data_IF_105210629366
#
_entry.id   IF_105210629366
#
_cell.length_a   1.000
_cell.length_b   1.000
_cell.length_c   1.000
_cell.angle_alpha   90.00
_cell.angle_beta   90.00
_cell.angle_gamma   90.00
#
_symmetry.space_group_name_H-M   'P 1'
#
loop_
_entity.id
_entity.type
_entity.pdbx_description
1 polymer ?
#
# COMPACT_ATOMS: atom_id res chain seq x y z
N UNK A 1 26.56 -11.39 22.99
CA UNK A 1 25.47 -10.68 22.94
C UNK A 1 24.43 -10.95 23.02
N UNK A 2 23.88 -11.53 23.72
CA UNK A 2 22.27 -12.03 24.00
C UNK A 2 21.46 -11.85 23.10
N UNK A 3 20.76 -12.27 21.80
CA UNK A 3 19.56 -12.40 21.10
C UNK A 3 18.44 -12.69 22.14
N UNK A 4 17.51 -11.93 22.86
CA UNK A 4 16.11 -11.96 23.22
C UNK A 4 15.09 -12.36 22.00
N UNK A 5 14.84 -13.48 21.72
CA UNK A 5 14.04 -13.79 21.36
C UNK A 5 12.38 -13.89 22.34
N UNK A 6 11.87 -12.77 22.19
CA UNK A 6 10.81 -12.38 22.35
C UNK A 6 9.69 -13.50 21.78
N UNK A 7 9.49 -14.57 22.01
CA UNK A 7 8.13 -15.59 21.30
C UNK A 7 6.90 -15.32 22.12
N UNK A 8 6.49 -14.46 21.24
CA UNK A 8 4.86 -13.82 21.65
C UNK A 8 4.08 -15.53 21.56
N UNK A 9 4.29 -16.33 22.53
CA UNK A 9 3.04 -17.19 22.49
C UNK A 9 1.50 -16.63 22.43
N UNK A 10 0.97 -16.70 21.28
CA UNK A 10 -0.57 -16.21 21.86
C UNK A 10 -1.33 -17.41 22.47
N UNK A 11 -1.73 -16.93 23.34
CA UNK A 11 -2.52 -17.71 24.55
C UNK A 11 -3.47 -17.72 23.43
N UNK A 12 -4.19 -18.51 22.62
CA UNK A 12 -5.40 -19.33 22.24
C UNK A 12 -6.21 -19.37 23.54
N UNK A 13 -7.17 -18.47 24.11
CA UNK A 13 -8.22 -18.87 24.95
C UNK A 13 -9.50 -19.39 23.83
N UNK A 14 -9.43 -20.65 23.63
CA UNK A 14 -11.11 -21.17 23.13
C UNK A 14 -12.49 -20.35 23.80
N UNK A 15 -12.98 -19.68 23.45
CA UNK A 15 -14.55 -19.43 23.59
C UNK A 15 -14.91 -20.21 23.09
N UNK A 16 -16.08 -21.09 23.49
CA UNK A 16 -17.08 -21.71 22.68
C UNK A 16 -18.07 -20.83 22.11
N UNK A 17 -17.69 -20.55 21.26
CA UNK A 17 -18.69 -19.83 20.08
C UNK A 17 -20.04 -21.20 19.91
N UNK A 18 -21.21 -20.60 21.00
CA UNK A 18 -22.25 -21.03 20.37
C UNK A 18 -23.15 -20.27 18.85
N UNK A 19 -23.18 -21.26 17.95
CA UNK A 19 -23.99 -20.52 16.72
C UNK A 19 -25.32 -21.37 17.41
N UNK A 20 -26.16 -19.47 17.70
CA UNK A 20 -27.61 -20.54 16.94
C UNK A 20 -27.93 -19.87 15.47
N UNK A 21 -28.04 -20.94 14.59
CA UNK A 21 -29.11 -20.95 13.74
C UNK A 21 -30.24 -20.00 13.77
N UNK A 22 -31.04 -19.12 13.73
CA UNK A 22 -31.59 -18.40 13.00
C UNK A 22 -32.21 -18.15 11.97
N UNK A 23 -32.53 -18.87 11.01
CA UNK A 23 -33.10 -18.43 9.55
C UNK A 23 -34.11 -17.77 9.61
N UNK A 24 -34.17 -16.60 9.31
CA UNK A 24 -35.41 -15.79 8.52
C UNK A 24 -34.68 -15.07 7.03
N UNK A 25 -35.28 -15.76 5.66
CA UNK A 25 -34.90 -15.15 4.22
C UNK A 25 -35.83 -13.62 4.61
N UNK A 26 -34.68 -12.60 4.31
CA UNK A 26 -34.92 -11.50 3.98
C UNK A 26 -34.64 -11.47 2.72
N UNK A 27 -36.07 -11.15 1.67
CA UNK A 27 -35.98 -10.78 0.37
C UNK A 27 -35.08 -9.03 0.03
N UNK A 28 -33.80 -9.08 -0.45
CA UNK A 28 -33.85 -7.82 -0.36
C UNK A 28 -33.78 -7.36 -2.19
N UNK A 29 -34.45 -6.97 -2.03
CA UNK A 29 -34.93 -5.86 -3.59
C UNK A 29 -33.74 -5.66 -4.17
N UNK A 30 -33.16 -6.35 -5.01
CA UNK A 30 -32.33 -5.61 -5.78
C UNK A 30 -32.91 -5.14 -7.18
N UNK A 31 -32.68 -3.68 -6.75
CA UNK A 31 -32.92 -2.60 -8.36
C UNK A 31 -32.09 -3.13 -9.34
N UNK A 32 -32.61 -3.48 -10.46
CA UNK A 32 -31.58 -4.33 -11.52
C UNK A 32 -31.13 -3.23 -12.53
N UNK A 33 -30.09 -3.05 -12.40
CA UNK A 33 -29.71 -2.97 -13.40
C UNK A 33 -29.57 -3.13 -14.84
N UNK A 34 -29.64 -2.73 -16.13
CA UNK A 34 -29.98 -3.29 -17.44
C UNK A 34 -28.81 -4.24 -17.23
N UNK A 35 -29.73 -5.90 -17.72
CA UNK A 35 -28.87 -6.65 -18.03
C UNK A 35 -29.01 -6.68 -19.65
N UNK A 36 -28.17 -6.85 -20.45
CA UNK A 36 -28.00 -7.21 -21.83
C UNK A 36 -27.97 -8.68 -21.84
N UNK A 37 -29.23 -8.88 -21.99
CA UNK A 37 -29.11 -10.47 -22.47
C UNK A 37 -29.07 -10.99 -23.97
N UNK A 38 -27.80 -11.04 -24.08
CA UNK A 38 -27.68 -12.08 -25.57
C UNK A 38 -28.77 -13.60 -25.57
N UNK A 39 -29.28 -13.06 -26.14
CA UNK A 39 -29.99 -14.51 -26.44
C UNK A 39 -29.70 -14.48 -27.89
N UNK A 40 -29.09 -15.68 -28.00
CA UNK A 40 -28.43 -16.59 -29.59
C UNK A 40 -29.16 -17.49 -30.01
N UNK A 41 -30.37 -16.74 -30.52
CA UNK A 41 -31.75 -17.56 -31.21
C UNK A 41 -31.19 -17.09 -32.67
N UNK A 42 -30.57 -18.17 -33.35
CA UNK A 42 -30.92 -18.64 -34.96
C UNK A 42 -29.49 -19.31 -35.03
N UNK A 43 -29.88 -21.02 -35.02
CA UNK A 43 -29.22 -22.06 -35.92
C UNK A 43 -30.39 -22.16 -36.63
N UNK A 44 -30.08 -22.15 -38.00
CA UNK A 44 -30.89 -22.29 -39.12
C UNK A 44 -30.57 -23.83 -39.57
N UNK A 45 -31.84 -25.06 -39.04
CA UNK A 45 -31.34 -25.88 -39.39
C UNK A 45 -31.06 -25.98 -41.38
N UNK A 46 -30.42 -27.02 -41.60
CA UNK A 46 -29.93 -27.57 -43.04
C UNK A 46 -29.84 -28.61 -42.87
N UNK A 47 -30.59 -29.42 -43.89
CA UNK A 47 -30.93 -30.71 -44.01
C UNK A 47 -31.29 -32.04 -43.13
N UNK A 48 -32.10 -32.30 -43.30
CA UNK A 48 -32.86 -34.14 -42.65
C UNK A 48 -31.98 -35.03 -43.15
N UNK A 49 -31.43 -35.34 -41.98
CA UNK A 49 -31.16 -37.12 -41.97
C UNK A 49 -31.41 -37.87 -40.59
N UNK A 50 -32.58 -38.49 -40.51
CA UNK A 50 -32.59 -39.50 -39.28
C UNK A 50 -31.18 -39.94 -38.54
N UNK A 51 -30.93 -39.14 -37.36
CA UNK A 51 -30.24 -40.08 -36.56
C UNK A 51 -31.45 -39.88 -34.96
N UNK A 52 -31.32 -41.00 -34.04
CA UNK A 52 -32.47 -41.42 -32.98
C UNK A 52 -32.42 -40.31 -31.70
N UNK A 53 -33.17 -40.54 -31.42
CA UNK A 53 -33.92 -39.35 -30.43
C UNK A 53 -32.90 -39.63 -29.03
N UNK A 54 -32.27 -38.87 -28.98
CA UNK A 54 -31.59 -38.34 -27.62
C UNK A 54 -31.06 -36.42 -28.08
N UNK A 55 -32.42 -35.89 -27.97
CA UNK A 55 -32.18 -34.27 -27.71
C UNK A 55 -31.30 -33.93 -26.65
N UNK A 56 -30.34 -33.74 -26.69
CA UNK A 56 -29.58 -32.87 -25.20
C UNK A 56 -29.95 -31.95 -25.48
N UNK A 57 -30.96 -31.37 -24.23
CA UNK A 57 -31.25 -30.05 -23.88
C UNK A 57 -29.81 -29.23 -23.57
N UNK A 58 -29.06 -28.90 -24.21
CA UNK A 58 -28.65 -27.85 -24.05
C UNK A 58 -28.72 -26.50 -22.58
N UNK A 59 -28.68 -27.15 -21.55
CA UNK A 59 -28.89 -25.47 -20.80
C UNK A 59 -28.53 -24.54 -21.27
N UNK A 60 -29.28 -22.99 -21.35
CA UNK A 60 -28.92 -21.67 -21.49
C UNK A 60 -28.05 -21.59 -20.65
N UNK A 61 -26.36 -21.21 -21.12
CA UNK A 61 -25.38 -20.69 -20.28
C UNK A 61 -25.65 -18.64 -20.16
N UNK A 62 -26.13 -18.67 -19.39
CA UNK A 62 -26.39 -17.22 -19.19
C UNK A 62 -24.74 -16.77 -18.79
N UNK A 63 -24.12 -16.16 -19.50
CA UNK A 63 -23.02 -15.16 -19.25
C UNK A 63 -23.02 -13.76 -18.59
N UNK A 64 -22.98 -13.93 -17.35
CA UNK A 64 -23.11 -12.32 -16.70
C UNK A 64 -21.86 -12.15 -17.23
N UNK A 65 -21.83 -10.88 -17.90
CA UNK A 65 -20.64 -10.72 -17.33
C UNK A 65 -20.21 -8.43 -17.18
N UNK A 66 -19.75 -8.66 -16.23
CA UNK A 66 -20.18 -7.80 -14.99
C UNK A 66 -18.74 -6.79 -15.48
N UNK A 67 -18.47 -5.63 -15.92
CA UNK A 67 -17.73 -5.37 -16.51
C UNK A 67 -17.45 -3.84 -15.32
N UNK A 68 -16.20 -3.34 -14.85
CA UNK A 68 -15.66 -2.52 -14.03
C UNK A 68 -16.43 -1.25 -14.55
N UNK A 69 -17.66 -0.74 -14.07
CA UNK A 69 -17.92 0.68 -14.53
C UNK A 69 -16.77 2.01 -13.97
N UNK A 70 -16.03 2.26 -14.42
CA UNK A 70 -15.54 3.55 -14.41
C UNK A 70 -16.46 4.90 -14.65
N UNK A 71 -16.85 5.59 -14.40
CA UNK A 71 -17.88 6.63 -14.26
C UNK A 71 -16.52 7.81 -13.64
N UNK A 72 -16.89 8.84 -14.42
CA UNK A 72 -16.06 10.30 -14.52
C UNK A 72 -17.41 10.89 -13.92
N UNK A 73 -17.30 11.31 -12.36
CA UNK A 73 -17.70 12.53 -11.46
C UNK A 73 -16.94 14.14 -11.48
N UNK A 74 -17.49 14.66 -10.75
CA UNK A 74 -16.76 16.18 -10.85
C UNK A 74 -15.62 16.12 -10.09
N UNK A 75 -15.15 15.19 -9.02
CA UNK A 75 -13.97 14.90 -8.43
C UNK A 75 -12.99 13.99 -9.21
N UNK A 76 -13.19 13.26 -9.78
CA UNK A 76 -12.51 12.25 -10.91
C UNK A 76 -12.59 11.19 -11.22
N UNK A 77 -12.21 9.57 -11.47
CA UNK A 77 -13.04 8.80 -11.78
C UNK A 77 -13.12 7.55 -11.12
N UNK A 78 -14.32 7.46 -10.76
CA UNK A 78 -14.78 6.54 -9.67
C UNK A 78 -15.08 5.03 -10.18
N UNK A 79 -14.69 4.51 -9.81
CA UNK A 79 -15.01 2.52 -9.97
C UNK A 79 -15.27 2.15 -8.91
N UNK A 80 -16.70 1.27 -9.14
CA UNK A 80 -17.24 0.48 -8.07
C UNK A 80 -16.23 -0.83 -8.12
N UNK A 81 -16.21 -1.21 -6.82
CA UNK A 81 -15.58 -2.36 -6.52
C UNK A 81 -16.23 -3.66 -6.51
N UNK A 82 -17.35 -3.24 -5.45
CA UNK A 82 -18.73 -4.30 -4.74
C UNK A 82 -19.49 -4.88 -5.78
N UNK A 83 -19.21 -6.26 -5.71
CA UNK A 83 -20.40 -6.63 -6.96
C UNK A 83 -19.98 -6.85 -8.23
N UNK A 84 -18.79 -6.36 -8.67
CA UNK A 84 -17.79 -6.77 -9.81
C UNK A 84 -16.62 -7.20 -9.82
N UNK A 85 -15.89 -7.86 -11.10
CA UNK A 85 -14.82 -8.82 -11.17
C UNK A 85 -13.90 -8.33 -10.27
N UNK A 86 -14.10 -7.39 -9.92
CA UNK A 86 -12.37 -6.81 -9.09
C UNK A 86 -12.73 -6.57 -7.70
N UNK A 87 -13.73 -7.16 -6.82
CA UNK A 87 -13.92 -7.46 -5.68
C UNK A 87 -13.25 -9.36 -5.20
N UNK A 88 -13.19 -9.94 -6.48
CA UNK A 88 -12.31 -11.16 -6.28
C UNK A 88 -10.70 -11.23 -6.47
N UNK A 89 -10.08 -9.92 -6.69
CA UNK A 89 -9.02 -9.40 -6.59
C UNK A 89 -8.45 -9.86 -5.33
N UNK A 90 -6.99 -9.84 -5.33
CA UNK A 90 -6.50 -10.32 -3.51
C UNK A 90 -6.72 -9.15 -2.78
N UNK A 91 -5.63 -7.92 -3.33
CA UNK A 91 -5.96 -7.06 -2.43
C UNK A 91 -5.81 -5.79 -3.31
N UNK A 92 -6.24 -4.47 -2.65
CA UNK A 92 -6.45 -2.95 -3.32
C UNK A 92 -5.83 -2.57 -3.98
N UNK A 93 -4.34 -2.99 -3.50
CA UNK A 93 -3.19 -2.81 -5.01
C UNK A 93 -3.32 -3.50 -6.00
N UNK A 94 -4.09 -5.00 -5.98
CA UNK A 94 -4.29 -5.51 -7.44
C UNK A 94 -5.59 -4.85 -7.88
N UNK A 95 -6.77 -4.60 -7.41
CA UNK A 95 -7.50 -3.17 -7.80
C UNK A 95 -7.16 -2.48 -8.10
N UNK A 96 -6.44 -1.86 -8.00
CA UNK A 96 -5.91 -0.53 -8.15
C UNK A 96 -5.00 -0.31 -9.26
N UNK A 97 -4.69 -1.21 -9.47
CA UNK A 97 -3.54 -1.86 -10.86
C UNK A 97 -4.16 -1.85 -12.00
N UNK A 98 -5.87 -1.81 -11.93
CA UNK A 98 -7.01 -2.46 -12.65
C UNK A 98 -7.38 -0.72 -13.25
N UNK A 99 -7.34 -0.05 -12.52
CA UNK A 99 -8.11 1.56 -12.87
C UNK A 99 -7.41 2.07 -13.67
N UNK A 100 -8.15 2.92 -14.23
CA UNK A 100 -8.08 3.76 -15.58
C UNK A 100 -6.69 4.77 -14.87
N UNK A 101 -5.90 5.39 -15.79
CA UNK A 101 -5.05 5.74 -15.26
C UNK A 101 -3.95 5.67 -13.84
N UNK A 102 -4.08 4.42 -13.34
CA UNK A 102 -3.04 4.12 -12.76
C UNK A 102 -2.45 3.03 -13.22
N UNK A 103 -0.84 3.30 -12.67
CA UNK A 103 0.16 2.27 -12.86
C UNK A 103 0.55 1.44 -11.55
N UNK A 104 1.30 0.25 -12.15
CA UNK A 104 1.78 -0.35 -10.59
C UNK A 104 3.10 -0.87 -11.57
N UNK A 105 3.65 -0.16 -10.75
CA UNK A 105 5.38 -0.20 -11.33
C UNK A 105 5.90 -1.00 -10.50
N UNK A 106 6.39 -2.40 -10.22
CA UNK A 106 6.54 -3.17 -9.11
C UNK A 106 6.11 -3.32 -8.08
N UNK A 107 4.77 -2.69 -7.54
CA UNK A 107 4.21 -3.10 -6.47
C UNK A 107 3.59 -1.44 -5.90
N UNK A 108 4.58 -0.40 -6.37
CA UNK A 108 4.49 1.03 -6.33
C UNK A 108 3.20 1.07 -7.09
N UNK A 109 2.16 1.41 -6.46
CA UNK A 109 1.30 2.47 -6.99
C UNK A 109 1.46 3.97 -7.29
N UNK A 110 1.23 4.30 -9.31
CA UNK A 110 1.04 5.64 -9.36
C UNK A 110 0.21 6.40 -10.33
N UNK A 111 -0.17 7.64 -10.37
CA UNK A 111 -1.34 7.96 -11.39
C UNK A 111 -0.06 8.86 -12.49
N UNK A 112 -0.52 8.21 -13.68
CA UNK A 112 0.14 8.80 -14.66
C UNK A 112 -0.25 10.25 -14.88
N UNK A 113 0.77 10.19 -14.94
CA UNK A 113 1.35 11.97 -15.10
C UNK A 113 1.28 12.51 -13.99
N UNK A 114 1.47 12.23 -13.14
CA UNK A 114 1.04 12.48 -11.48
C UNK A 114 2.08 12.28 -10.62
N UNK A 115 2.43 10.79 -10.80
CA UNK A 115 3.55 10.26 -9.67
C UNK A 115 2.70 9.15 -8.69
N UNK A 116 3.33 9.82 -7.07
CA UNK A 116 2.69 8.91 -6.21
C UNK A 116 1.81 9.22 -5.74
N UNK A 117 0.56 8.56 -5.67
CA UNK A 117 -1.21 9.83 -5.18
C UNK A 117 -0.95 9.51 -3.50
N UNK A 118 -1.51 10.26 -3.03
CA UNK A 118 -1.74 10.27 -1.39
C UNK A 118 -2.99 9.38 -1.14
N UNK A 119 -3.03 8.70 -0.48
CA UNK A 119 -4.06 7.61 0.03
C UNK A 119 -5.17 8.33 0.49
N UNK A 120 -6.24 7.99 0.69
CA UNK A 120 -7.31 8.10 1.70
C UNK A 120 -8.34 6.94 1.81
N UNK A 121 -7.68 6.37 2.74
CA UNK A 121 -9.47 5.41 3.31
C UNK A 121 -10.76 6.00 4.05
N UNK A 122 -12.04 6.08 3.47
CA UNK A 122 -12.99 6.44 4.14
C UNK A 122 -13.07 8.00 4.60
N UNK A 123 -12.29 8.60 3.90
CA UNK A 123 -12.06 10.16 4.28
C UNK A 123 -10.47 10.44 5.11
N UNK A 124 -9.65 9.68 5.41
CA UNK A 124 -8.85 9.48 6.39
C UNK A 124 -7.34 9.48 5.67
N UNK A 125 -6.58 10.33 5.67
CA UNK A 125 -5.22 10.17 4.78
C UNK A 125 -4.82 8.52 5.73
N UNK A 126 -3.85 8.15 4.37
CA UNK A 126 -3.48 6.97 4.77
C UNK A 126 -2.05 7.65 4.80
N UNK A 127 -1.10 7.68 6.00
CA UNK A 127 0.28 7.88 5.98
C UNK A 127 1.29 6.75 5.88
N UNK A 128 0.84 5.63 6.52
CA UNK A 128 1.59 4.00 6.25
C UNK A 128 0.88 3.00 5.08
N UNK A 129 1.63 2.86 4.37
CA UNK A 129 1.41 1.98 2.91
C UNK A 129 0.82 0.73 3.17
N UNK A 130 0.61 -0.23 4.89
CA UNK A 130 0.40 -1.11 5.17
C UNK A 130 -0.71 -1.72 4.93
N UNK A 131 -1.86 -0.12 5.61
CA UNK A 131 -2.96 -0.44 5.53
C UNK A 131 -3.68 -0.35 4.11
N UNK A 132 -3.36 0.47 3.09
CA UNK A 132 -3.53 0.58 1.53
C UNK A 132 -3.21 -1.17 1.48
N UNK A 133 -1.54 -2.06 1.29
CA UNK A 133 -1.34 -3.33 0.78
C UNK A 133 -1.69 -4.10 1.03
N UNK A 134 -2.63 -4.15 2.12
CA UNK A 134 -3.00 -5.15 3.24
C UNK A 134 -4.76 -5.18 3.47
N UNK A 135 -5.19 -4.03 2.43
CA UNK A 135 -6.81 -3.73 2.43
C UNK A 135 -7.00 -4.84 1.19
N UNK A 136 -7.96 -6.40 1.63
CA UNK A 136 -8.85 -7.04 0.97
C UNK A 136 -9.45 -6.20 -0.09
N UNK A 137 -9.98 -6.31 -1.63
CA UNK A 137 -10.49 -6.05 -2.24
C UNK A 137 -12.22 -6.45 -1.79
N UNK A 138 -12.41 -7.66 -1.44
CA UNK A 138 -13.76 -7.58 -1.09
C UNK A 138 -14.16 -6.86 -0.03
N UNK A 139 -13.29 -5.99 1.11
CA UNK A 139 -13.49 -4.66 1.78
C UNK A 139 -14.22 -3.57 0.85
N UNK A 140 -13.75 -3.44 -0.01
CA UNK A 140 -13.89 -2.00 -0.95
C UNK A 140 -15.22 -1.90 -1.46
N UNK A 141 -16.03 -0.94 -1.04
CA UNK A 141 -16.75 -0.76 -1.95
C UNK A 141 -16.88 -0.08 -3.37
N UNK A 142 -16.04 1.24 -3.38
CA UNK A 142 -15.15 1.66 -4.45
C UNK A 142 -14.21 2.75 -4.54
N UNK A 143 -13.74 2.73 -5.21
CA UNK A 143 -11.92 3.36 -5.82
C UNK A 143 -12.25 4.46 -6.38
N UNK A 144 -12.03 5.99 -5.77
CA UNK A 144 -12.37 7.17 -6.66
C UNK A 144 -10.53 7.88 -6.88
N UNK A 145 -10.26 7.80 -7.98
CA UNK A 145 -9.10 8.31 -8.83
C UNK A 145 -9.01 9.86 -8.83
N UNK A 146 -8.32 11.13 -8.15
CA UNK A 146 -8.57 12.24 -8.48
C UNK A 146 -7.27 12.81 -8.88
N UNK A 147 -7.10 12.93 -10.27
CA UNK A 147 -5.77 13.50 -11.11
C UNK A 147 -5.56 15.23 -11.00
N UNK A 148 -6.85 15.83 -10.61
CA UNK A 148 -6.35 17.52 -10.00
C UNK A 148 -7.21 17.38 -9.17
N UNK A 149 -6.71 17.40 -7.86
CA UNK A 149 -7.22 17.66 -6.20
C UNK A 149 -7.00 18.95 -6.06
N UNK A 150 -8.69 19.28 -5.55
CA UNK A 150 -9.28 21.02 -5.24
C UNK A 150 -8.13 21.52 -4.70
N UNK A 151 -8.47 22.54 -4.03
CA UNK A 151 -7.77 23.53 -3.16
C UNK A 151 -8.02 22.98 -1.48
N UNK A 152 -9.00 22.04 -1.22
CA UNK A 152 -8.96 21.21 -0.38
C UNK A 152 -8.31 20.83 0.41
N UNK A 153 -6.82 19.97 -0.68
CA UNK A 153 -5.93 19.01 -0.18
C UNK A 153 -4.60 20.55 -0.32
N UNK A 154 -3.50 19.76 0.63
CA UNK A 154 -2.25 20.25 0.42
C UNK A 154 -1.88 20.58 -1.14
N UNK A 155 -0.96 21.85 -1.21
CA UNK A 155 -0.31 22.18 -2.57
C UNK A 155 0.26 21.34 -3.61
N UNK A 156 1.47 20.42 -2.67
CA UNK A 156 2.16 19.40 -3.04
C UNK A 156 1.75 18.13 -3.26
N UNK A 157 0.10 17.66 -3.35
CA UNK A 157 0.05 16.72 -3.75
C UNK A 157 -0.66 16.67 -5.20
N UNK A 158 -0.02 16.27 -6.01
CA UNK A 158 -0.86 15.71 -7.14
C UNK A 158 -1.37 14.77 -7.62
N UNK A 159 -1.81 14.00 -7.22
CA UNK A 159 -2.85 13.27 -7.42
C UNK A 159 -3.42 12.77 -5.91
N UNK A 160 -4.61 12.16 -6.04
CA UNK A 160 -5.08 11.30 -4.92
C UNK A 160 -6.25 9.82 -5.11
N UNK A 161 -5.93 8.90 -3.99
CA UNK A 161 -6.98 7.80 -4.23
C UNK A 161 -7.51 7.61 -2.84
N UNK A 162 -8.60 7.55 -3.41
CA UNK A 162 -9.90 7.74 -2.20
C UNK A 162 -10.44 6.17 -2.02
N UNK A 163 -10.28 5.41 -0.95
CA UNK A 163 -10.96 4.27 -1.34
C UNK A 163 -12.10 4.42 -0.10
N UNK A 164 -13.17 3.73 -0.44
CA UNK A 164 -14.34 3.93 0.44
C UNK A 164 -14.49 2.09 0.37
N UNK A 165 -14.25 1.77 1.71
CA UNK A 165 -14.52 0.27 2.19
C UNK A 165 -16.44 -0.35 2.56
N UNK A 166 -16.52 -1.27 2.34
CA UNK A 166 -17.92 -1.58 2.82
C UNK A 166 -18.35 -1.31 4.33
N UNK A 167 -19.13 -0.74 4.74
CA UNK A 167 -19.60 -0.57 6.31
C UNK A 167 -20.07 -2.06 6.30
N UNK A 168 -19.54 -2.52 7.41
CA UNK A 168 -20.23 -3.89 7.83
C UNK A 168 -21.40 -3.68 8.65
N UNK A 169 -22.27 -4.86 8.47
CA UNK A 169 -23.66 -4.84 8.66
C UNK A 169 -23.90 -5.30 10.16
N UNK A 170 -24.66 -4.70 11.39
CA UNK A 170 -24.84 -5.31 12.55
C UNK A 170 -24.06 -4.68 13.69
N UNK A 171 -24.31 -5.53 15.00
CA UNK A 171 -23.29 -4.91 15.85
C UNK A 171 -22.52 -6.12 16.37
N UNK A 172 -21.24 -5.64 17.29
CA UNK A 172 -20.59 -7.02 17.36
C UNK A 172 -18.93 -6.51 17.58
N UNK A 173 -18.11 -7.20 18.03
CA UNK A 173 -16.91 -7.19 17.52
C UNK A 173 -16.39 -7.75 16.08
N UNK A 174 -15.31 -7.20 15.74
CA UNK A 174 -14.63 -8.09 14.42
C UNK A 174 -13.11 -7.89 14.18
N UNK A 175 -12.42 -8.76 14.08
CA UNK A 175 -11.31 -9.25 13.56
C UNK A 175 -10.86 -9.21 12.44
N UNK A 176 -9.47 -8.93 12.02
CA UNK A 176 -8.80 -9.37 10.62
C UNK A 176 -7.82 -9.74 11.07
N UNK A 177 -6.60 -10.22 10.74
CA UNK A 177 -5.09 -10.23 10.78
C UNK A 177 -4.60 -11.29 9.15
N UNK A 178 -3.45 -10.25 8.64
CA UNK A 178 -3.28 -10.61 7.61
C UNK A 178 -1.60 -10.58 8.30
N UNK A 179 -0.64 -11.77 8.16
CA UNK A 179 0.41 -12.02 8.21
C UNK A 179 1.42 -12.26 7.15
N UNK A 180 2.29 -11.67 6.75
CA UNK A 180 2.92 -12.09 5.39
C UNK A 180 4.82 -12.16 5.81
N UNK A 181 5.03 -13.37 5.38
CA UNK A 181 6.35 -13.61 5.36
C UNK A 181 7.18 -14.43 4.21
N UNK A 182 8.43 -14.19 4.61
CA UNK A 182 8.76 -14.25 2.85
C UNK A 182 10.04 -13.96 3.07
N UNK A 183 11.00 -14.80 2.26
CA UNK A 183 12.51 -14.60 2.05
C UNK A 183 13.00 -14.00 0.90
N UNK A 184 13.94 -13.11 0.38
CA UNK A 184 14.69 -12.63 -0.23
C UNK A 184 15.88 -12.33 0.37
N UNK A 185 16.79 -13.46 -0.06
CA UNK A 185 17.82 -12.66 0.23
C UNK A 185 18.07 -12.40 1.53
N UNK A 186 16.99 -12.40 2.51
CA UNK A 186 16.67 -11.96 4.18
C UNK A 186 15.64 -11.96 4.26
N UNK A 187 15.12 -12.80 5.49
CA UNK A 187 13.74 -13.22 5.52
C UNK A 187 13.03 -11.78 5.99
N UNK A 188 12.12 -11.47 5.39
CA UNK A 188 10.67 -10.37 6.01
C UNK A 188 9.50 -10.60 6.28
N UNK A 189 8.93 -9.52 7.13
CA UNK A 189 7.57 -10.12 7.57
C UNK A 189 7.02 -8.93 7.77
N UNK A 190 5.85 -9.32 7.87
CA UNK A 190 4.79 -7.89 7.96
C UNK A 190 3.52 -8.15 8.61
N UNK A 191 2.53 -7.75 9.74
CA UNK A 191 1.82 -8.70 10.23
C UNK A 191 0.66 -6.87 10.35
N UNK A 192 -0.46 -7.30 10.09
CA UNK A 192 -1.67 -5.90 10.40
C UNK A 192 -2.55 -6.96 11.22
N UNK A 193 -2.82 -6.49 12.44
CA UNK A 193 -3.96 -6.96 12.99
C UNK A 193 -5.22 -5.50 13.17
N UNK A 194 -6.48 -5.81 12.50
CA UNK A 194 -7.66 -4.94 12.47
C UNK A 194 -8.48 -5.53 13.54
N UNK A 195 -8.57 -4.22 14.59
CA UNK A 195 -9.77 -4.80 15.52
C UNK A 195 -11.45 -3.71 15.18
N UNK A 196 -12.49 -4.31 15.33
CA UNK A 196 -13.63 -3.33 15.53
C UNK A 196 -14.50 -3.50 16.04
N UNK A 197 -15.09 -3.12 16.58
CA UNK A 197 -16.08 -2.98 17.46
C UNK A 197 -17.70 -2.11 17.26
N UNK A 198 -18.52 -2.36 16.90
CA UNK A 198 -19.30 -2.10 16.50
C UNK A 198 -20.96 -1.83 17.33
N UNK A 199 -21.37 -0.90 17.97
CA UNK A 199 -22.81 -0.52 18.44
C UNK A 199 -23.96 0.53 17.93
N UNK A 200 -24.85 -0.05 17.67
CA UNK A 200 -25.38 0.81 17.11
C UNK A 200 -24.77 1.85 16.02
N UNK A 201 -24.74 2.72 15.80
CA UNK A 201 -24.31 4.09 15.28
C UNK A 201 -22.79 4.62 15.29
N UNK A 202 -21.90 3.80 16.67
CA UNK A 202 -20.62 4.04 17.09
C UNK A 202 -20.05 2.73 16.59
N UNK A 203 -18.57 2.96 15.69
CA UNK A 203 -17.63 1.91 15.02
C UNK A 203 -16.38 2.67 16.28
N UNK A 204 -16.32 1.62 17.25
CA UNK A 204 -14.60 1.78 17.20
C UNK A 204 -13.93 0.44 16.51
N UNK A 205 -12.45 1.31 16.52
CA UNK A 205 -11.59 0.25 15.71
C UNK A 205 -10.12 0.78 15.66
N UNK A 206 -9.10 -0.31 16.07
CA UNK A 206 -7.56 0.21 16.44
C UNK A 206 -7.01 -1.52 14.99
N UNK A 207 -6.26 -0.85 15.32
CA UNK A 207 -4.67 -0.81 13.77
C UNK A 207 -3.43 -1.91 14.39
N UNK A 208 -2.95 -2.34 14.17
CA UNK A 208 -1.56 -2.35 15.25
C UNK A 208 -1.13 -3.42 13.71
N UNK A 209 0.43 -2.37 13.25
CA UNK A 209 0.72 -2.99 12.25
C UNK A 209 2.06 -3.12 12.53
N UNK A 210 3.30 -4.25 12.02
CA UNK A 210 4.52 -4.60 12.24
C UNK A 210 5.22 -4.79 10.84
N UNK A 211 6.12 -4.43 10.59
CA UNK A 211 6.85 -4.81 9.81
C UNK A 211 8.46 -4.76 10.01
N UNK A 212 8.92 -5.56 9.51
CA UNK A 212 10.84 -6.06 10.02
C UNK A 212 10.99 -6.67 8.37
N UNK A 213 12.24 -6.16 7.44
CA UNK A 213 12.77 -6.33 6.46
C UNK A 213 14.48 -6.29 6.81
N UNK A 214 15.34 -6.24 6.30
CA UNK A 214 16.62 -5.90 5.60
C UNK A 214 16.71 -6.34 4.31
N UNK A 215 17.48 -5.12 3.85
CA UNK A 215 17.64 -4.99 2.05
C UNK A 215 19.12 -5.02 1.84
N UNK A 216 19.54 -5.54 1.27
CA UNK A 216 21.06 -4.92 0.35
C UNK A 216 20.86 -4.76 -0.74
N UNK A 217 21.36 -3.57 -0.76
CA UNK A 217 22.17 -3.07 -2.31
C UNK A 217 23.70 -3.05 -2.65
N UNK A 218 23.71 -2.79 -3.61
CA UNK A 218 25.88 -2.49 -4.46
C UNK A 218 25.33 -2.19 -5.87
N UNK A 219 25.94 -1.08 -5.60
CA UNK A 219 26.13 -0.24 -6.57
C UNK A 219 27.41 0.16 -7.39
N UNK A 220 27.83 -0.10 -8.52
CA UNK A 220 29.12 0.32 -8.91
C UNK A 220 29.12 2.08 -9.75
N UNK A 221 29.57 2.54 -9.36
CA UNK A 221 30.09 3.77 -10.33
C UNK A 221 30.94 3.93 -10.90
N UNK A 222 31.41 4.23 -12.75
CA UNK A 222 32.47 4.67 -13.10
C UNK A 222 32.19 6.15 -13.71
N UNK A 223 32.84 7.00 -13.37
CA UNK A 223 32.86 8.27 -13.76
C UNK A 223 34.44 8.58 -14.32
N UNK A 224 34.18 9.04 -15.62
CA UNK A 224 35.87 9.56 -16.42
C UNK A 224 35.68 11.15 -16.91
N UNK A 225 36.80 11.18 -17.01
CA UNK A 225 36.90 13.01 -17.00
C UNK A 225 38.43 13.29 -18.01
N UNK A 226 37.73 14.18 -19.16
CA UNK A 226 39.18 14.27 -19.98
C UNK A 226 39.42 15.49 -19.73
N UNK A 227 40.90 16.13 -19.39
CA UNK A 227 41.15 17.16 -18.87
C UNK A 227 42.64 17.43 -19.56
N UNK A 228 43.95 17.67 -18.80
CA UNK A 228 44.83 17.63 -19.21
C UNK A 228 45.49 16.36 -19.41
N UNK A 229 44.66 15.04 -18.34
CA UNK A 229 44.40 13.74 -18.89
C UNK A 229 43.79 13.18 -18.76
N UNK A 230 43.76 11.75 -18.58
CA UNK A 230 42.51 11.04 -18.46
C UNK A 230 42.28 10.55 -16.81
N UNK A 231 41.04 10.95 -16.28
CA UNK A 231 40.93 10.31 -15.04
C UNK A 231 39.49 9.64 -14.84
N UNK A 232 39.45 8.68 -14.11
CA UNK A 232 39.14 7.54 -14.03
C UNK A 232 38.39 6.94 -12.71
N UNK A 233 37.69 7.66 -12.13
CA UNK A 233 36.79 7.10 -10.37
C UNK A 233 35.95 5.94 -10.70
N UNK A 234 36.43 4.58 -10.16
CA UNK A 234 35.47 3.40 -10.15
C UNK A 234 34.87 3.45 -8.76
N UNK A 235 33.74 3.74 -8.17
CA UNK A 235 33.13 3.91 -7.18
C UNK A 235 32.69 2.64 -6.95
N UNK A 236 33.06 1.49 -5.88
CA UNK A 236 31.76 0.51 -5.05
C UNK A 236 31.18 0.36 -3.69
N UNK A 237 29.82 0.60 -3.87
CA UNK A 237 29.09 0.84 -2.40
C UNK A 237 28.54 -0.70 -2.41
N UNK A 238 28.34 -1.12 -1.40
CA UNK A 238 27.76 -2.36 -0.39
C UNK A 238 27.34 -1.66 0.63
N UNK A 239 25.59 -1.60 0.75
CA UNK A 239 24.55 -1.30 1.66
C UNK A 239 23.92 -2.23 2.22
N UNK A 240 24.15 -2.25 3.34
CA UNK A 240 22.77 -2.90 4.03
C UNK A 240 21.88 -2.13 5.48
N UNK A 241 20.78 -2.25 5.13
CA UNK A 241 19.65 -1.41 5.65
C UNK A 241 18.88 -2.64 6.20
N UNK A 242 18.85 -2.34 7.58
CA UNK A 242 17.81 -3.11 8.39
C UNK A 242 16.93 -2.07 8.92
N UNK A 243 15.13 -2.56 8.36
CA UNK A 243 14.25 -1.68 8.70
C UNK A 243 13.13 -2.19 9.76
N UNK A 244 12.33 -1.64 10.60
CA UNK A 244 11.35 -2.09 10.99
C UNK A 244 10.30 -0.72 11.25
N UNK A 245 9.12 -1.24 11.39
CA UNK A 245 8.39 -0.07 11.39
C UNK A 245 7.26 -1.05 12.86
N UNK A 246 6.53 0.07 13.59
CA UNK A 246 5.47 -0.26 14.63
C UNK A 246 4.65 0.55 14.56
N UNK A 247 3.20 0.30 14.35
CA UNK A 247 2.32 1.20 13.26
C UNK A 247 1.27 0.91 14.59
N UNK A 248 0.51 1.97 15.44
CA UNK A 248 -0.44 1.40 15.98
C UNK A 248 -1.58 2.84 15.69
N UNK A 249 -2.80 2.81 15.52
CA UNK A 249 -4.27 3.67 14.80
C UNK A 249 -5.44 3.12 16.18
N UNK A 250 -5.69 3.42 16.89
CA UNK A 250 -7.42 3.81 17.30
C UNK A 250 -8.12 4.83 17.09
N UNK A 251 -9.26 4.61 17.03
CA UNK A 251 -10.19 5.86 16.77
C UNK A 251 -11.69 5.09 16.99
N UNK A 252 -12.62 6.49 16.66
CA UNK A 252 -14.01 5.91 16.30
C UNK A 252 -14.72 6.62 15.41
N UNK A 253 -15.78 6.01 14.73
CA UNK A 253 -16.68 7.01 13.72
C UNK A 253 -18.44 6.87 14.37
N UNK A 254 -19.22 7.82 14.63
CA UNK A 254 -19.92 7.65 14.90
C UNK A 254 -21.53 8.67 13.60
N UNK A 255 -22.22 7.55 13.33
CA UNK A 255 -23.31 8.21 12.23
C UNK A 255 -24.43 8.17 12.80
N UNK A 256 -25.08 8.64 13.20
CA UNK A 256 -26.47 8.77 13.84
C UNK A 256 -27.37 8.56 12.53
N UNK A 257 -26.92 9.28 11.40
CA UNK A 257 -27.94 9.38 9.97
C UNK A 257 -26.65 10.08 8.73
N UNK A 258 -27.56 9.39 7.47
CA UNK A 258 -26.49 10.05 6.73
C UNK A 258 -26.17 11.32 6.59
N UNK A 259 -27.15 12.44 7.47
CA UNK A 259 -27.04 13.77 7.47
C UNK A 259 -25.93 14.44 9.02
N UNK A 260 -25.60 13.53 9.49
CA UNK A 260 -24.80 13.57 10.82
C UNK A 260 -23.76 12.30 10.93
N UNK A 261 -22.28 12.88 10.50
CA UNK A 261 -21.19 12.14 11.16
C UNK A 261 -19.87 13.00 11.87
N UNK A 262 -19.59 11.71 12.45
CA UNK A 262 -18.00 12.50 12.96
C UNK A 262 -17.57 11.38 13.54
N UNK A 263 -16.05 11.67 13.67
CA UNK A 263 -15.14 10.96 14.13
C UNK A 263 -13.81 11.26 14.33
N UNK A 264 -12.90 10.60 14.99
CA UNK A 264 -11.36 10.88 15.59
C UNK A 264 -10.55 9.76 14.84
N UNK A 265 -9.50 9.62 15.63
CA UNK A 265 -8.09 8.56 15.64
C UNK A 265 -7.09 9.49 16.13
N UNK A 266 -6.52 8.88 16.76
CA UNK A 266 -4.87 8.31 16.99
C UNK A 266 -4.49 7.74 16.62
N UNK A 267 -2.87 7.81 15.72
CA UNK A 267 -1.81 6.81 15.55
C UNK A 267 -0.52 7.21 15.82
N UNK A 268 0.10 6.44 16.33
CA UNK A 268 1.24 6.44 16.72
C UNK A 268 2.64 5.54 15.51
N UNK A 269 3.37 5.67 15.22
CA UNK A 269 4.30 5.57 14.13
C UNK A 269 5.60 5.57 14.42
N UNK A 270 6.57 4.30 14.69
CA UNK A 270 7.86 4.16 15.38
C UNK A 270 8.66 3.35 14.41
N UNK A 271 9.33 4.33 13.44
CA UNK A 271 10.21 3.92 12.18
C UNK A 271 12.02 3.74 12.73
N UNK A 272 12.61 2.50 13.45
CA UNK A 272 13.76 2.74 13.39
C UNK A 272 14.76 1.92 12.63
N UNK A 273 15.80 2.65 11.08
CA UNK A 273 16.01 2.53 10.44
C UNK A 273 17.76 2.21 10.52
N UNK A 274 18.21 1.19 10.43
CA UNK A 274 19.97 1.05 10.54
C UNK A 274 20.41 0.78 9.32
N UNK A 275 21.57 1.63 8.43
CA UNK A 275 22.29 1.50 7.35
C UNK A 275 23.41 1.45 7.57
N UNK A 276 24.39 -0.07 7.03
CA UNK A 276 25.70 -0.15 7.26
C UNK A 276 26.14 0.23 5.83
N UNK A 277 27.11 0.73 5.28
CA UNK A 277 27.95 0.79 4.27
C UNK A 277 29.03 0.87 3.77
N UNK A 278 29.45 0.41 2.92
CA UNK A 278 30.66 0.13 2.74
C UNK A 278 31.10 0.54 1.25
N UNK A 279 31.88 1.70 1.19
CA UNK A 279 32.04 2.30 0.10
C UNK A 279 33.62 1.96 -0.18
N UNK A 280 33.97 1.58 -1.69
CA UNK A 280 35.50 1.69 -1.78
C UNK A 280 35.84 2.68 -3.36
N UNK A 281 36.59 3.53 -3.58
CA UNK A 281 36.89 4.38 -4.56
C UNK A 281 38.42 3.93 -5.43
N UNK A 282 38.74 3.90 -6.22
CA UNK A 282 40.32 3.50 -6.98
C UNK A 282 40.19 4.86 -8.07
N UNK A 283 40.64 5.87 -7.87
CA UNK A 283 41.20 6.72 -8.66
C UNK A 283 42.52 6.92 -9.43
N UNK A 284 42.13 7.04 -11.31
CA UNK A 284 43.02 6.40 -11.75
C UNK A 284 43.78 8.08 -12.52
N UNK A 285 44.78 8.18 -13.15
CA UNK A 285 45.29 8.52 -13.72
C UNK A 285 46.05 8.18 -15.19
N UNK A 286 45.88 8.53 -16.17
CA UNK A 286 46.12 7.78 -17.39
C UNK A 286 46.56 6.05 -16.81
N UNK A 287 45.73 5.56 -16.78
CA UNK A 287 45.02 4.39 -16.06
C UNK A 287 46.67 3.70 -14.65
N UNK A 288 46.61 4.94 -14.41
CA UNK A 288 47.82 4.46 -13.06
C UNK A 288 46.70 5.06 -11.93
N UNK A 289 46.62 4.32 -10.77
CA UNK A 289 46.22 4.50 -9.32
C UNK A 289 47.00 5.69 -8.68
N UNK A 290 45.95 6.42 -8.59
CA UNK A 290 46.26 7.54 -8.17
C UNK A 290 45.96 7.79 -6.72
N UNK A 291 44.78 6.82 -6.22
CA UNK A 291 44.51 6.87 -4.88
C UNK A 291 43.36 5.90 -4.83
N UNK A 292 43.35 5.06 -3.98
CA UNK A 292 42.50 4.49 -3.22
C UNK A 292 41.88 4.52 -1.67
N UNK A 293 40.53 4.65 -1.88
CA UNK A 293 39.88 5.60 -0.64
C UNK A 293 38.68 4.36 -0.33
N UNK A 294 38.95 3.84 1.16
CA UNK A 294 37.83 3.01 1.69
C UNK A 294 37.19 3.49 2.74
N UNK A 295 35.90 3.45 2.83
CA UNK A 295 35.14 4.52 3.80
C UNK A 295 33.98 3.43 4.01
N UNK A 296 33.92 3.49 5.54
CA UNK A 296 32.52 2.70 6.24
C UNK A 296 31.69 3.69 6.78
N UNK A 297 30.20 3.33 6.38
CA UNK A 297 29.18 4.47 6.85
C UNK A 297 28.07 3.87 8.33
N UNK A 298 27.97 3.96 8.93
CA UNK A 298 26.67 3.53 9.61
C UNK A 298 26.04 4.36 10.05
N UNK A 299 24.62 4.31 9.77
CA UNK A 299 23.42 5.67 9.88
C UNK A 299 22.23 4.66 10.68
N UNK A 300 21.99 5.48 11.65
CA UNK A 300 20.57 4.70 12.84
C UNK A 300 19.72 5.78 12.48
N UNK A 301 18.89 5.95 12.00
CA UNK A 301 17.82 6.80 12.38
C UNK A 301 16.58 6.19 12.94
N UNK A 302 16.00 7.04 13.36
CA UNK A 302 14.89 7.06 14.53
C UNK A 302 13.68 7.95 13.89
N UNK A 303 12.58 7.53 13.61
CA UNK A 303 11.82 8.57 13.41
C UNK A 303 10.18 7.81 14.48
N UNK A 304 10.09 8.47 15.05
CA UNK A 304 8.64 8.76 16.20
C UNK A 304 7.77 10.13 15.37
N UNK A 305 6.25 9.36 14.74
CA UNK A 305 5.43 10.09 14.54
C UNK A 305 4.08 10.16 15.47
N UNK A 306 3.43 11.18 15.19
CA UNK A 306 2.01 11.11 15.72
C UNK A 306 1.21 11.61 14.75
N UNK A 307 -0.27 11.64 14.75
CA UNK A 307 -0.80 11.63 14.17
C UNK A 307 -2.75 12.01 14.82
N UNK A 308 -3.19 12.94 15.12
CA UNK A 308 -4.55 13.02 15.53
C UNK A 308 -5.29 13.20 14.26
N UNK A 309 -6.24 12.93 14.30
CA UNK A 309 -7.08 13.31 12.79
C UNK A 309 -8.57 13.24 13.17
N UNK A 310 -9.64 14.26 12.73
CA UNK A 310 -10.90 13.94 12.76
C UNK A 310 -11.61 14.64 11.87
N UNK A 311 -12.79 14.35 12.02
CA UNK A 311 -13.64 15.08 11.05
C UNK A 311 -14.74 15.36 11.26
N UNK A 312 -15.78 15.83 10.92
CA UNK A 312 -17.32 16.35 10.97
C UNK A 312 -18.18 16.67 9.66
N UNK A 313 -19.30 16.06 9.29
CA UNK A 313 -19.62 15.82 8.31
C UNK A 313 -21.22 16.09 8.70
N UNK A 314 -21.69 17.60 8.45
CA UNK A 314 -23.39 17.85 8.98
C UNK A 314 -24.35 18.29 7.20
N UNK A 315 -25.27 17.66 7.57
CA UNK A 315 -26.30 18.35 6.63
C UNK A 315 -27.81 18.84 7.35
N UNK A 316 -27.68 20.36 6.81
CA UNK A 316 -28.83 21.33 8.02
C UNK A 316 -29.53 21.94 6.73
N UNK A 317 -30.57 21.21 6.00
CA UNK A 317 -31.92 22.20 4.79
C UNK A 317 -30.86 22.56 3.50
N UNK A 318 -30.21 23.39 3.52
CA UNK A 318 -29.44 23.88 2.49
C UNK A 318 -28.34 23.71 2.31
N UNK A 319 -27.92 23.69 3.81
CA UNK A 319 -26.30 23.90 4.11
C UNK A 319 -25.78 22.45 4.55
N UNK A 320 -24.52 22.43 3.95
CA UNK A 320 -23.69 21.11 4.00
C UNK A 320 -22.27 21.83 4.67
N UNK A 321 -22.11 21.64 5.73
CA UNK A 321 -20.51 21.48 6.41
C UNK A 321 -19.31 20.13 6.63
N UNK A 322 -18.45 20.45 6.16
CA UNK A 322 -17.51 19.11 5.75
C UNK A 322 -16.45 19.86 6.93
N UNK A 323 -15.79 19.21 7.83
CA UNK A 323 -15.05 20.18 8.26
C UNK A 323 -13.95 18.90 8.98
N UNK A 324 -12.52 18.89 8.78
CA UNK A 324 -11.48 18.35 9.13
C UNK A 324 -10.49 18.84 9.75
N UNK A 325 -9.57 18.12 10.39
CA UNK A 325 -8.98 18.71 11.38
C UNK A 325 -7.68 17.61 11.20
N UNK A 326 -6.56 17.99 11.15
CA UNK A 326 -5.10 16.94 11.11
C UNK A 326 -4.04 17.53 11.79
N UNK A 327 -3.37 17.33 13.09
CA UNK A 327 -2.34 17.40 13.98
C UNK A 327 -1.46 16.35 14.20
N UNK A 328 -0.06 16.91 13.28
CA UNK A 328 0.91 16.13 13.37
C UNK A 328 2.16 16.18 13.89
N UNK A 329 2.64 15.50 14.59
CA UNK A 329 4.12 15.94 15.05
C UNK A 329 5.17 14.58 14.89
N UNK A 330 6.22 15.00 14.72
CA UNK A 330 7.59 14.10 14.16
C UNK A 330 8.60 14.56 15.18
N UNK A 331 9.41 13.76 15.28
CA UNK A 331 10.79 13.55 15.80
C UNK A 331 11.29 12.34 15.21
N UNK A 332 12.67 13.08 14.48
CA UNK A 332 14.00 11.91 13.90
C UNK A 332 15.16 12.23 14.86
N UNK A 333 15.56 11.52 14.70
CA UNK A 333 16.88 11.61 15.25
C UNK A 333 17.85 10.80 14.87
N UNK A 334 18.34 11.04 13.95
CA UNK A 334 20.01 10.55 13.26
C UNK A 334 21.27 10.69 13.76
N UNK A 335 21.82 9.70 13.79
CA UNK A 335 23.30 9.17 14.22
C UNK A 335 23.91 8.64 12.79
N UNK A 336 24.96 9.10 12.60
CA UNK A 336 25.95 8.81 11.73
C UNK A 336 27.55 8.79 11.98
N UNK A 337 28.05 8.17 11.82
CA UNK A 337 29.33 7.50 11.81
C UNK A 337 30.03 7.09 11.03
N UNK A 338 31.05 8.15 9.88
CA UNK A 338 31.90 7.64 9.15
C UNK A 338 33.38 7.39 9.30
N UNK A 339 33.72 6.25 9.21
CA UNK A 339 35.67 6.20 9.21
C UNK A 339 35.83 6.18 7.46
N UNK A 340 36.74 6.55 7.63
CA UNK A 340 37.43 7.00 5.81
C UNK A 340 38.58 6.78 5.58
N UNK A 341 39.53 5.83 5.35
CA UNK A 341 40.99 5.93 4.91
C UNK A 341 41.70 6.19 3.43
N UNK A 342 42.33 6.63 3.04
CA UNK A 342 43.09 7.46 1.90
C UNK A 342 43.89 6.86 1.82
N UNK A 343 44.46 5.94 0.68
CA UNK A 343 46.25 6.40 0.50
C UNK A 343 46.66 6.51 -1.22
N UNK A 344 47.77 7.28 -0.80
CA UNK A 344 48.26 8.14 -1.86
C UNK A 344 49.49 7.31 -2.23
N UNK A 345 49.21 6.93 -3.55
CA UNK A 345 50.42 6.15 -4.23
C UNK A 345 51.27 7.37 -4.90
N UNK A 346 52.11 7.79 -3.59
CA UNK A 346 53.55 8.16 -4.23
C UNK A 346 54.17 7.10 -5.24
N UNK A 347 54.39 7.98 -6.21
CA UNK A 347 55.94 7.26 -7.38
C UNK A 347 56.92 7.74 -6.81
N UNK A 348 57.72 7.59 -6.28
CA UNK A 348 59.38 7.72 -6.21
C UNK A 348 60.45 7.90 -6.95
N UNK A 349 60.54 8.89 -6.81
CA UNK A 349 61.72 9.26 -8.50
C UNK A 349 62.51 8.61 -8.35
N UNK A 350 62.42 7.59 -9.76
CA UNK A 350 63.61 6.76 -9.55
C UNK A 350 64.47 7.58 -10.46
N UNK A 351 65.81 7.62 -9.59
CA UNK A 351 67.21 8.42 -9.69
C UNK A 351 67.38 7.81 -10.82
N UNK A 352 67.37 7.96 -11.85
CA UNK A 352 68.76 7.64 -13.31
C UNK A 352 69.82 7.89 -12.67
N UNK A 353 70.85 7.38 -12.10
CA UNK A 353 72.50 7.83 -12.34
C UNK A 353 72.61 7.05 -13.78
N UNK A 354 73.23 8.36 -13.94
CA UNK A 354 74.05 8.12 -15.78
C UNK A 354 75.65 7.94 -15.17
#
# INVERSE_FOLDING_TARGET
>A
MKMFFCSFGLLMAAVPVFAQNTGKDSIVSTKALNDVVVSASNISRVGDQNFGKDTLQLREVVVRATRPLAKLNSEGFVTEVKGTVLEKLGFAKDVMGMLPGVLNNNGSIEVFGKGKPVFYINGHIVRNNIEVEQLKANQIDKITVITNPSSRYASTVGSIIKITTIKKVGDGFSFDNIATFGYRNYMYGKDNLDLNYRIDNLDVFGTIGLEQGKDTNSSKNVQNSWLSSHHQQNTTMKSTQHSNLIDGKWGFDFSSSPKLSFGAFYQVSYAPIKTNSSIMSSLYSDDVIESETSAYKDIKLRDLEHLLDGYCHGVWGKWNLEMTFDLMWKKTRENQNVIAVSYTHLTLPTNREV
#
